data_IF_461323647928
#
_entry.id   IF_461323647928
#
_cell.length_a   1.000
_cell.length_b   1.000
_cell.length_c   1.000
_cell.angle_alpha   90.00
_cell.angle_beta   90.00
_cell.angle_gamma   90.00
#
_symmetry.space_group_name_H-M   'P 1'
#
loop_
_entity.id
_entity.type
_entity.pdbx_description
1 polymer ?
#
# COMPACT_ATOMS: atom_id res chain seq x y z
N UNK A 1 2.90 -24.64 -6.58
CA UNK A 1 3.43 -23.40 -7.40
C UNK A 1 4.51 -23.69 -8.28
N UNK A 2 4.34 -23.29 -9.86
CA UNK A 2 5.01 -23.19 -10.57
C UNK A 2 5.34 -21.60 -10.42
N UNK A 3 6.73 -21.46 -9.95
CA UNK A 3 7.22 -20.33 -10.19
C UNK A 3 8.38 -19.85 -10.54
N UNK A 4 8.71 -18.87 -12.27
CA UNK A 4 9.49 -18.56 -12.97
C UNK A 4 9.85 -17.52 -12.71
N UNK A 5 11.23 -17.13 -12.40
CA UNK A 5 12.42 -15.69 -12.71
C UNK A 5 12.64 -15.53 -13.90
N UNK A 6 12.69 -14.51 -14.62
CA UNK A 6 12.51 -13.91 -15.52
C UNK A 6 14.08 -12.61 -15.53
N UNK A 7 14.29 -12.46 -15.99
CA UNK A 7 15.19 -11.31 -16.37
C UNK A 7 16.81 -11.15 -15.47
N UNK A 8 17.21 -11.90 -15.39
CA UNK A 8 18.43 -11.89 -14.17
C UNK A 8 18.72 -11.89 -12.95
N UNK A 9 17.61 -11.96 -12.15
CA UNK A 9 18.15 -11.60 -10.42
C UNK A 9 18.05 -12.72 -9.89
N UNK A 10 18.79 -12.72 -9.14
CA UNK A 10 18.62 -13.97 -7.81
C UNK A 10 17.38 -14.57 -7.47
N UNK A 11 17.56 -15.95 -7.91
CA UNK A 11 15.96 -16.66 -7.52
C UNK A 11 15.42 -16.49 -6.51
N UNK A 12 16.48 -16.98 -5.27
CA UNK A 12 16.11 -17.63 -4.32
C UNK A 12 15.61 -16.74 -3.13
N UNK A 13 15.35 -15.29 -3.07
CA UNK A 13 14.14 -14.44 -2.78
C UNK A 13 12.76 -15.26 -2.88
N UNK A 14 12.61 -15.33 -4.11
CA UNK A 14 11.40 -15.51 -4.78
C UNK A 14 11.16 -17.19 -4.45
N UNK A 15 11.81 -18.26 -4.50
CA UNK A 15 12.03 -19.33 -4.59
C UNK A 15 11.58 -19.18 -3.10
N UNK A 16 12.31 -18.84 -2.04
CA UNK A 16 12.22 -18.66 -0.38
C UNK A 16 10.75 -17.89 -0.11
N UNK A 17 9.98 -17.02 -0.94
CA UNK A 17 8.87 -16.60 -0.67
C UNK A 17 7.41 -17.61 -1.11
N UNK A 18 7.98 -18.23 -2.21
CA UNK A 18 7.19 -19.51 -2.77
C UNK A 18 7.06 -20.48 -1.59
N UNK A 19 8.32 -21.30 -0.99
CA UNK A 19 8.17 -22.21 -0.32
C UNK A 19 7.48 -21.76 1.18
N UNK A 20 7.54 -20.77 1.34
CA UNK A 20 6.94 -20.08 2.38
C UNK A 20 5.67 -19.61 2.43
N UNK A 21 4.68 -19.63 1.12
CA UNK A 21 3.62 -19.35 1.22
C UNK A 21 2.81 -20.74 0.56
N UNK A 22 3.64 -21.61 0.53
CA UNK A 22 2.79 -22.90 0.09
C UNK A 22 2.78 -24.01 1.44
N UNK A 23 3.12 -23.43 3.04
CA UNK A 23 2.74 -23.86 4.20
C UNK A 23 1.18 -23.58 4.31
N UNK A 24 1.08 -22.61 3.71
CA UNK A 24 -0.62 -21.78 4.20
C UNK A 24 -1.54 -22.20 2.82
N UNK A 25 -1.01 -21.68 1.63
CA UNK A 25 -1.41 -21.15 0.37
C UNK A 25 -1.13 -21.44 -0.78
N UNK A 26 -2.41 -21.69 -1.75
CA UNK A 26 -1.84 -22.25 -2.89
C UNK A 26 -1.84 -21.23 -4.40
N UNK A 27 -1.42 -21.23 -5.20
CA UNK A 27 -1.89 -21.30 -6.26
C UNK A 27 -1.97 -22.08 -7.63
N UNK A 28 -2.80 -21.80 -8.48
CA UNK A 28 -3.48 -22.42 -9.35
C UNK A 28 -2.82 -22.42 -10.44
N UNK A 29 -2.25 -21.04 -10.91
CA UNK A 29 -1.85 -20.24 -12.12
C UNK A 29 -0.30 -20.14 -11.42
N UNK A 30 0.32 -20.71 -13.10
CA UNK A 30 1.82 -20.00 -12.88
C UNK A 30 2.17 -18.68 -12.71
N UNK A 31 3.62 -18.25 -11.48
CA UNK A 31 4.01 -16.96 -11.63
C UNK A 31 5.33 -16.69 -12.05
N UNK A 32 5.22 -15.78 -12.78
CA UNK A 32 6.21 -14.91 -13.78
C UNK A 32 7.36 -13.48 -13.44
N UNK A 33 8.27 -13.90 -12.57
CA UNK A 33 8.61 -13.29 -11.93
C UNK A 33 9.46 -12.48 -13.10
N UNK A 34 9.01 -10.77 -13.21
CA UNK A 34 9.52 -10.17 -14.21
C UNK A 34 10.32 -8.87 -13.69
N UNK A 35 11.75 -8.87 -13.75
CA UNK A 35 12.82 -7.79 -12.86
C UNK A 35 12.40 -6.87 -14.11
N UNK A 36 12.33 -5.05 -13.61
CA UNK A 36 12.55 -4.45 -14.33
C UNK A 36 13.45 -3.74 -14.44
N UNK A 37 14.14 -2.51 -15.13
CA UNK A 37 15.32 -1.83 -15.57
C UNK A 37 15.37 -0.91 -14.71
N UNK A 38 13.79 0.01 -14.57
CA UNK A 38 13.63 0.91 -13.76
C UNK A 38 13.50 0.73 -12.46
N UNK A 39 14.61 1.74 -11.87
CA UNK A 39 14.61 1.56 -10.27
C UNK A 39 13.18 2.01 -9.57
N UNK A 40 12.48 3.23 -9.98
CA UNK A 40 11.42 3.75 -9.66
C UNK A 40 10.17 2.64 -9.94
N UNK A 41 10.07 1.46 -10.51
CA UNK A 41 8.85 0.44 -10.79
C UNK A 41 8.64 0.31 -9.76
N UNK A 42 7.32 0.44 -9.13
CA UNK A 42 6.80 -0.51 -7.98
C UNK A 42 6.48 -1.59 -8.25
N UNK A 43 6.71 -2.55 -7.35
CA UNK A 43 5.98 -4.26 -7.00
C UNK A 43 5.11 -4.22 -7.52
N UNK A 44 4.37 -5.07 -8.05
CA UNK A 44 3.03 -5.01 -7.93
C UNK A 44 3.11 -6.53 -8.90
N UNK A 45 1.23 -7.28 -8.32
CA UNK A 45 1.08 -8.28 -9.52
C UNK A 45 -0.21 -7.89 -10.87
N UNK A 46 0.27 -8.76 -11.67
CA UNK A 46 -0.81 -8.73 -13.33
C UNK A 46 -1.16 -10.31 -13.33
N UNK A 47 -2.46 -9.84 -13.21
CA UNK A 47 -3.39 -11.23 -13.55
C UNK A 47 -3.86 -11.22 -14.65
N UNK A 48 -3.61 -13.00 -15.36
CA UNK A 48 -3.86 -13.03 -16.54
C UNK A 48 -4.69 -14.44 -16.88
N UNK A 49 -5.47 -14.79 -18.22
CA UNK A 49 -6.08 -16.09 -17.76
C UNK A 49 -5.45 -17.41 -17.65
N UNK A 50 -4.11 -17.26 -17.82
CA UNK A 50 -3.34 -18.76 -17.60
C UNK A 50 -2.12 -17.92 -16.86
N UNK A 51 -1.92 -16.98 -16.06
CA UNK A 51 -0.77 -17.05 -15.08
C UNK A 51 -0.67 -15.69 -14.94
N UNK A 52 0.06 -15.41 -13.64
CA UNK A 52 0.21 -14.17 -12.88
C UNK A 52 1.86 -13.68 -13.33
N UNK A 53 1.79 -12.53 -13.21
CA UNK A 53 3.20 -12.00 -13.04
C UNK A 53 3.41 -10.99 -11.97
N UNK A 54 4.78 -11.23 -11.40
CA UNK A 54 4.75 -10.51 -10.55
C UNK A 54 6.04 -9.62 -10.80
N UNK A 55 5.53 -8.13 -11.37
CA UNK A 55 6.54 -6.83 -11.59
C UNK A 55 7.62 -6.46 -10.10
N UNK A 56 8.73 -6.39 -10.30
CA UNK A 56 9.84 -5.44 -9.56
C UNK A 56 10.91 -5.07 -9.82
N UNK A 57 11.04 -3.75 -9.37
CA UNK A 57 12.81 -3.42 -10.20
C UNK A 57 13.63 -4.33 -9.56
N UNK A 58 14.91 -4.22 -10.61
CA UNK A 58 16.31 -4.54 -10.24
C UNK A 58 16.51 -4.08 -8.62
N UNK A 59 15.94 -2.92 -8.23
CA UNK A 59 17.14 -2.85 -6.74
C UNK A 59 16.12 -3.41 -5.94
N UNK A 60 14.55 -3.47 -5.74
CA UNK A 60 14.01 -4.09 -5.22
C UNK A 60 13.98 -5.61 -5.24
N UNK A 61 14.51 -5.81 -6.30
CA UNK A 61 14.54 -7.65 -6.61
C UNK A 61 15.87 -8.27 -5.59
N UNK A 62 16.50 -7.03 -5.32
CA UNK A 62 18.17 -7.26 -4.93
C UNK A 62 18.20 -7.01 -3.51
N UNK A 63 17.15 -6.82 -3.21
CA UNK A 63 17.24 -5.42 -1.77
C UNK A 63 16.81 -6.68 -0.59
N UNK A 64 17.27 -6.66 0.54
CA UNK A 64 17.24 -7.46 2.01
C UNK A 64 15.71 -7.60 1.85
N UNK A 65 14.50 -6.94 1.73
CA UNK A 65 13.16 -7.26 1.32
C UNK A 65 12.42 -7.72 0.17
N UNK A 66 13.58 -8.41 -0.99
CA UNK A 66 12.97 -9.05 -2.02
C UNK A 66 11.73 -10.18 -1.76
N UNK A 67 12.37 -10.85 -0.70
CA UNK A 67 11.27 -12.22 -0.41
C UNK A 67 10.15 -11.82 0.39
N UNK A 68 10.27 -10.73 1.37
CA UNK A 68 9.12 -10.17 1.98
C UNK A 68 7.75 -9.34 0.65
N UNK A 69 8.66 -8.83 0.06
CA UNK A 69 8.22 -8.22 -1.43
C UNK A 69 7.24 -8.91 -2.31
N UNK A 70 8.11 -10.01 -2.19
CA UNK A 70 7.51 -11.37 -3.38
C UNK A 70 6.30 -12.17 -3.07
N UNK A 71 6.31 -12.20 -1.42
CA UNK A 71 5.46 -12.80 -0.07
C UNK A 71 3.89 -12.24 -1.07
N UNK A 72 4.25 -10.58 -0.30
CA UNK A 72 3.20 -9.87 -0.59
C UNK A 72 2.17 -9.66 -1.47
N UNK A 73 3.03 -10.00 -2.82
CA UNK A 73 2.31 -10.10 -4.79
C UNK A 73 1.70 -11.25 -4.72
N UNK A 74 2.46 -12.47 -4.04
CA UNK A 74 1.79 -13.47 -3.88
C UNK A 74 0.14 -13.89 -3.43
N UNK A 75 0.27 -13.14 -2.05
CA UNK A 75 -0.89 -12.83 -1.68
C UNK A 75 -2.27 -11.96 -2.64
N UNK A 76 -1.34 -11.01 -3.20
CA UNK A 76 -2.28 -10.20 -4.24
C UNK A 76 -2.83 -11.83 -5.01
N UNK A 77 -1.90 -12.43 -5.38
CA UNK A 77 -2.62 -13.49 -6.46
C UNK A 77 -3.40 -14.43 -5.65
N UNK A 78 -2.75 -14.80 -4.22
CA UNK A 78 -4.24 -15.72 -4.07
C UNK A 78 -5.69 -14.93 -3.72
N UNK A 79 -5.26 -13.81 -3.25
CA UNK A 79 -6.78 -13.35 -3.08
C UNK A 79 -7.62 -13.15 -4.39
N UNK A 80 -7.04 -12.61 -5.71
CA UNK A 80 -7.23 -12.59 -6.80
C UNK A 80 -7.71 -14.23 -7.13
N UNK A 81 -7.52 -15.24 -6.85
CA UNK A 81 -7.63 -16.74 -7.11
C UNK A 81 -8.89 -16.91 -6.61
N UNK A 82 -8.94 -16.53 -5.22
CA UNK A 82 -10.01 -16.75 -4.34
C UNK A 82 -11.30 -15.95 -4.62
N UNK A 83 -11.33 -15.39 -5.67
CA UNK A 83 -12.79 -13.99 -5.78
C UNK A 83 -12.77 -13.24 -4.78
N UNK A 84 -11.73 -12.84 -4.07
CA UNK A 84 -12.43 -12.18 -2.89
C UNK A 84 -12.66 -10.84 -3.58
N UNK A 85 -13.55 -9.88 -2.92
CA UNK A 85 -14.08 -8.71 -3.42
C UNK A 85 -12.63 -7.83 -3.14
N UNK A 86 -12.04 -7.57 -2.29
CA UNK A 86 -11.08 -6.31 -2.90
C UNK A 86 -10.17 -6.36 -3.90
N UNK A 87 -10.18 -7.76 -4.99
CA UNK A 87 -9.15 -7.94 -6.07
C UNK A 87 -10.05 -7.90 -7.00
N UNK A 88 -11.24 -8.05 -6.96
CA UNK A 88 -12.21 -7.87 -8.54
C UNK A 88 -13.06 -6.71 -8.12
N UNK A 89 -13.34 -5.34 -7.36
CA UNK A 89 -13.69 -4.76 -6.99
C UNK A 89 -13.10 -3.59 -8.00
N UNK A 90 -13.52 -2.96 -8.89
CA UNK A 90 -13.15 -1.80 -9.31
C UNK A 90 -12.42 -0.78 -8.68
N UNK A 91 -11.43 -0.09 -8.30
CA UNK A 91 -11.34 0.92 -7.79
C UNK A 91 -11.52 1.85 -8.83
N UNK A 92 -11.65 1.92 -10.19
CA UNK A 92 -11.71 2.74 -10.59
C UNK A 92 -13.18 3.76 -10.91
N UNK A 93 -13.85 2.49 -10.97
CA UNK A 93 -15.60 2.58 -10.43
C UNK A 93 -16.01 3.54 -8.88
N UNK A 94 -14.94 2.86 -7.89
CA UNK A 94 -15.23 3.14 -6.92
C UNK A 94 -14.79 5.10 -6.10
N UNK A 95 -13.47 5.10 -6.81
CA UNK A 95 -13.28 6.63 -7.12
C UNK A 95 -13.89 6.86 -7.64
N UNK A 96 -14.74 6.93 -9.04
CA UNK A 96 -15.65 7.74 -9.95
C UNK A 96 -16.63 7.75 -9.14
N UNK A 97 -17.60 6.93 -8.66
CA UNK A 97 -18.43 7.26 -7.55
C UNK A 97 -18.07 8.39 -6.66
N UNK A 98 -16.79 8.07 -5.95
CA UNK A 98 -16.73 8.97 -4.70
C UNK A 98 -16.40 10.50 -4.98
N UNK A 99 -15.93 10.41 -6.13
CA UNK A 99 -15.98 11.91 -6.92
C UNK A 99 -17.12 12.50 -8.32
N UNK A 100 -17.85 12.10 -8.13
CA UNK A 100 -19.56 12.50 -9.15
C UNK A 100 -19.29 13.64 -8.61
N UNK A 101 -19.73 14.62 -9.64
CA UNK A 101 -20.03 16.25 -9.35
C UNK A 101 -19.15 16.49 -8.43
N UNK A 102 -17.77 16.84 -8.23
CA UNK A 102 -16.57 17.41 -7.60
C UNK A 102 -15.85 17.66 -8.49
N UNK A 103 -15.04 18.99 -7.96
CA UNK A 103 -13.63 19.77 -9.10
C UNK A 103 -12.82 18.90 -8.14
N UNK A 104 -11.74 18.37 -8.06
CA UNK A 104 -10.75 17.88 -7.48
C UNK A 104 -9.42 17.92 -7.97
N UNK A 105 -8.29 18.22 -7.19
CA UNK A 105 -6.74 18.47 -7.85
C UNK A 105 -6.49 17.36 -8.36
N UNK A 106 -5.42 17.38 -9.38
CA UNK A 106 -4.60 16.43 -9.97
C UNK A 106 -4.08 15.32 -9.13
N UNK A 107 -3.03 16.01 -8.11
CA UNK A 107 -2.65 15.27 -7.01
C UNK A 107 -3.68 14.27 -5.95
N UNK A 108 -4.33 15.34 -5.64
CA UNK A 108 -5.22 14.21 -5.08
C UNK A 108 -6.16 12.89 -5.52
N UNK A 109 -6.16 13.14 -6.82
CA UNK A 109 -6.68 11.97 -8.04
C UNK A 109 -5.46 10.82 -7.75
N UNK A 110 -4.48 10.88 -7.76
CA UNK A 110 -3.79 10.17 -7.77
C UNK A 110 -3.72 9.49 -6.09
N UNK A 111 -3.58 9.86 -4.80
CA UNK A 111 -3.63 9.87 -3.56
C UNK A 111 -4.62 8.80 -3.45
N UNK A 112 -5.97 9.11 -4.50
CA UNK A 112 -7.36 8.82 -4.01
C UNK A 112 -7.19 7.29 -4.80
N UNK A 113 -6.43 6.21 -5.53
CA UNK A 113 -6.22 5.54 -6.32
C UNK A 113 -4.69 4.74 -4.91
N UNK A 114 -3.95 5.46 -4.49
CA UNK A 114 -3.34 4.74 -3.39
C UNK A 114 -3.91 4.69 -2.41
N UNK A 115 -5.01 5.29 -1.60
CA UNK A 115 -5.86 4.73 -0.60
C UNK A 115 -6.53 3.56 -1.10
N UNK A 116 -7.01 3.63 -2.33
CA UNK A 116 -7.68 2.76 -2.91
C UNK A 116 -6.90 1.38 -2.62
N UNK A 117 -5.64 1.27 -3.04
CA UNK A 117 -4.83 0.05 -3.06
C UNK A 117 -4.26 -0.38 -1.66
N UNK A 118 -4.21 0.78 -0.86
CA UNK A 118 -4.15 0.26 0.90
C UNK A 118 -5.22 -0.35 1.22
N UNK A 119 -6.29 -0.02 1.27
CA UNK A 119 -7.47 -0.96 1.54
C UNK A 119 -7.51 -2.54 0.81
N UNK A 120 -6.83 -2.89 -0.06
CA UNK A 120 -6.70 -3.78 -1.10
C UNK A 120 -5.32 -4.78 -0.32
N UNK A 121 -4.25 -3.61 0.05
CA UNK A 121 -2.93 -4.27 0.54
C UNK A 121 -3.01 -5.03 1.65
N UNK A 122 -4.30 -3.99 2.27
CA UNK A 122 -4.75 -4.97 4.18
C UNK A 122 -5.24 -6.28 3.85
N UNK A 123 -5.67 -6.78 2.73
CA UNK A 123 -6.40 -8.16 2.70
C UNK A 123 -4.82 -9.18 1.91
N UNK A 124 -4.00 -8.51 1.61
CA UNK A 124 -2.99 -9.67 0.96
C UNK A 124 -1.74 -9.12 2.50
N UNK A 125 -1.74 -8.22 3.39
CA UNK A 125 -0.81 -8.58 4.32
C UNK A 125 -1.91 -8.95 5.27
N UNK A 126 -2.72 -9.57 5.26
CA UNK A 126 -3.40 -10.20 6.30
C UNK A 126 -2.78 -11.80 5.79
N UNK A 127 -2.02 -12.45 4.71
CA UNK A 127 -2.41 -13.50 4.25
C UNK A 127 -0.69 -13.48 5.10
N UNK A 128 -0.05 -12.50 4.07
CA UNK A 128 1.37 -11.81 4.08
C UNK A 128 2.03 -12.46 5.61
N UNK A 129 1.23 -11.65 6.70
CA UNK A 129 1.49 -11.89 7.86
C UNK A 129 1.23 -13.26 8.81
N UNK A 130 0.26 -13.94 8.16
CA UNK A 130 -0.01 -15.28 9.07
C UNK A 130 0.90 -16.49 8.06
N UNK A 131 1.96 -16.32 7.39
CA UNK A 131 2.87 -17.02 7.02
C UNK A 131 4.47 -16.75 7.41
N UNK A 132 4.68 -15.34 7.38
CA UNK A 132 5.86 -14.91 7.57
C UNK A 132 6.33 -14.24 9.09
N UNK A 133 7.83 -13.83 9.53
CA UNK A 133 7.45 -12.99 10.66
C UNK A 133 7.45 -11.47 10.24
N UNK A 134 7.21 -10.59 10.96
CA UNK A 134 6.37 -9.26 10.71
C UNK A 134 8.06 -8.40 10.89
N UNK A 135 8.83 -8.53 11.63
CA UNK A 135 9.97 -7.57 12.20
C UNK A 135 10.66 -6.51 10.92
N UNK A 136 10.90 -7.30 9.63
CA UNK A 136 11.03 -6.57 8.43
C UNK A 136 10.08 -6.02 7.78
N UNK A 137 8.90 -5.96 7.97
CA UNK A 137 7.71 -5.05 7.65
C UNK A 137 8.08 -3.93 8.23
N UNK A 138 7.67 -4.27 9.81
CA UNK A 138 8.18 -2.93 10.75
C UNK A 138 9.24 -2.05 10.27
N UNK A 139 10.76 -2.57 10.06
CA UNK A 139 11.53 -2.13 10.07
C UNK A 139 11.33 -1.29 9.01
N UNK A 140 10.65 -2.31 7.89
CA UNK A 140 10.10 -1.21 6.64
C UNK A 140 9.43 0.00 6.81
N UNK A 141 8.21 0.05 7.36
CA UNK A 141 7.29 0.96 7.53
C UNK A 141 7.92 1.90 8.20
N UNK A 142 8.57 1.99 9.14
CA UNK A 142 9.35 2.60 10.18
C UNK A 142 10.40 3.41 8.95
N UNK A 143 11.02 3.27 7.75
CA UNK A 143 11.98 3.23 7.41
C UNK A 143 11.61 4.47 6.67
N UNK A 144 9.87 4.06 6.22
CA UNK A 144 9.45 4.54 4.70
C UNK A 144 9.25 5.69 5.01
N UNK A 145 8.47 5.57 6.33
CA UNK A 145 7.78 6.53 6.77
C UNK A 145 8.75 8.21 7.66
N UNK A 146 9.89 7.44 7.79
CA UNK A 146 11.11 8.77 8.42
C UNK A 146 11.24 9.05 6.95
N UNK A 147 11.87 8.38 6.71
CA UNK A 147 12.21 8.54 4.56
C UNK A 147 11.30 10.18 4.11
N UNK A 148 9.97 9.86 4.55
CA UNK A 148 8.89 10.40 3.26
C UNK A 148 8.73 11.79 4.63
N UNK A 149 9.38 11.93 5.56
CA UNK A 149 8.74 12.58 6.44
C UNK A 149 10.08 13.76 6.31
N UNK A 150 11.35 13.15 6.17
CA UNK A 150 12.58 13.61 5.65
C UNK A 150 12.84 14.82 4.68
N UNK A 151 11.87 13.99 3.29
CA UNK A 151 11.82 14.53 2.25
C UNK A 151 10.87 15.21 2.21
N UNK A 152 9.88 15.96 3.08
CA UNK A 152 8.89 16.96 3.07
C UNK A 152 9.02 18.51 2.43
N UNK A 153 8.22 19.02 1.94
CA UNK A 153 8.41 20.38 1.08
C UNK A 153 9.11 20.97 1.77
N UNK A 154 10.19 21.44 2.23
CA UNK A 154 10.50 22.86 3.05
C UNK A 154 10.35 24.02 2.47
N UNK A 155 10.20 25.33 3.27
CA UNK A 155 10.27 26.38 2.60
C UNK A 155 11.86 26.91 1.90
N UNK A 156 11.81 27.27 0.39
CA UNK A 156 13.19 27.04 -0.03
C UNK A 156 13.85 27.83 0.84
N UNK A 157 15.08 27.69 1.14
CA UNK A 157 15.96 28.28 1.85
C UNK A 157 16.58 30.10 1.40
N UNK A 158 16.56 30.06 -0.16
CA UNK A 158 16.83 31.00 -0.99
C UNK A 158 15.22 31.49 -1.45
N UNK A 159 15.30 32.96 -1.09
CA UNK A 159 14.22 33.91 -1.90
C UNK A 159 14.53 33.13 -3.77
N UNK A 160 13.31 32.98 -4.29
CA UNK A 160 13.18 32.68 -5.78
C UNK A 160 14.16 31.34 -5.94
N UNK A 161 14.29 30.26 -5.23
CA UNK A 161 14.99 29.42 -5.72
C UNK A 161 13.58 28.42 -5.83
N UNK A 162 13.41 27.29 -6.57
CA UNK A 162 12.51 26.53 -6.47
C UNK A 162 13.09 24.83 -6.88
N UNK A 163 12.96 23.93 -5.84
CA UNK A 163 13.33 22.85 -6.02
C UNK A 163 12.71 22.32 -7.11
N UNK A 164 13.70 21.25 -8.06
CA UNK A 164 13.51 20.24 -9.03
C UNK A 164 12.96 19.41 -9.00
N UNK A 165 12.45 18.65 -7.78
CA UNK A 165 11.76 17.69 -7.53
C UNK A 165 10.90 18.17 -6.26
N UNK A 166 9.18 17.62 -6.93
CA UNK A 166 8.62 18.01 -5.85
C UNK A 166 8.87 16.96 -4.19
N UNK A 167 9.26 17.51 -3.30
CA UNK A 167 8.88 16.36 -1.60
C UNK A 167 8.08 15.45 -1.81
N UNK A 168 8.19 14.49 -1.10
CA UNK A 168 6.99 13.86 -0.11
C UNK A 168 5.53 14.53 0.22
N UNK A 169 4.33 14.50 -0.35
CA UNK A 169 3.29 15.16 -0.26
C UNK A 169 3.10 14.92 1.01
N UNK A 170 2.77 15.65 1.96
CA UNK A 170 2.23 15.99 3.32
C UNK A 170 1.15 14.90 3.48
N UNK A 171 -0.25 15.15 2.66
CA UNK A 171 -1.09 15.01 3.04
C UNK A 171 -1.79 13.49 2.41
N UNK A 172 -0.78 13.10 1.53
CA UNK A 172 -0.67 11.26 1.43
C UNK A 172 0.41 10.68 2.30
N UNK A 173 0.97 11.25 2.84
CA UNK A 173 2.23 10.67 4.36
C UNK A 173 1.56 10.91 5.28
N UNK A 174 0.24 11.37 5.55
CA UNK A 174 -0.71 11.16 6.55
C UNK A 174 -1.21 10.28 6.61
N UNK A 175 -1.87 9.55 5.67
CA UNK A 175 -2.55 8.39 4.95
C UNK A 175 -1.54 7.20 5.03
N UNK A 176 -0.41 7.37 4.97
CA UNK A 176 0.52 5.91 4.52
C UNK A 176 0.82 5.68 6.05
N UNK A 177 1.34 6.92 7.17
CA UNK A 177 1.03 6.67 8.46
C UNK A 177 0.37 6.19 9.25
N UNK A 178 -1.16 6.23 8.21
CA UNK A 178 -2.23 6.02 9.08
C UNK A 178 -2.16 4.26 8.93
N UNK A 179 -2.23 3.50 7.39
CA UNK A 179 -2.00 2.66 6.47
C UNK A 179 -0.78 1.50 7.76
N UNK A 180 0.29 2.34 8.24
CA UNK A 180 0.68 1.45 8.62
C UNK A 180 0.70 1.22 10.18
N UNK A 181 0.21 2.53 10.89
CA UNK A 181 -0.66 1.87 12.20
C UNK A 181 -1.49 1.17 12.18
N UNK A 182 -2.08 1.29 11.38
CA UNK A 182 -3.93 0.27 11.18
C UNK A 182 -2.85 -1.03 10.96
N UNK A 183 -1.75 -1.47 10.23
CA UNK A 183 -1.45 -2.21 10.00
C UNK A 183 -0.49 -3.29 10.93
N UNK A 184 0.31 -2.94 11.87
CA UNK A 184 0.15 -3.14 13.47
C UNK A 184 -0.15 -3.52 13.88
N UNK A 185 -1.32 -2.49 14.18
CA UNK A 185 -2.42 -2.60 15.30
C UNK A 185 -3.23 -3.84 14.86
N UNK A 186 -3.42 -3.95 13.85
CA UNK A 186 -4.57 -5.34 13.41
C UNK A 186 -4.12 -6.52 14.00
N UNK A 187 -2.53 -6.23 13.46
CA UNK A 187 -1.52 -7.82 13.68
C UNK A 187 -1.13 -8.19 15.26
N UNK A 188 -1.18 -7.17 15.95
CA UNK A 188 -0.42 -6.69 17.60
C UNK A 188 1.10 -7.44 17.08
N UNK A 189 1.28 -6.23 16.33
CA UNK A 189 2.99 -6.03 15.65
C UNK A 189 3.57 -5.28 16.49
N UNK A 190 3.05 -4.86 17.51
CA UNK A 190 4.06 -3.51 18.04
C UNK A 190 3.60 -2.82 19.54
N UNK A 191 4.52 -2.32 20.59
CA UNK A 191 4.17 -2.09 21.66
C UNK A 191 3.35 -0.88 21.51
N UNK A 192 2.89 -0.28 22.13
CA UNK A 192 1.96 1.50 22.23
C UNK A 192 3.10 2.40 22.72
N UNK A 193 4.81 2.11 22.66
CA UNK A 193 5.84 2.66 22.94
C UNK A 193 6.43 2.76 21.46
N UNK A 194 6.21 2.21 20.41
CA UNK A 194 6.74 1.82 19.89
C UNK A 194 6.85 3.19 18.50
N UNK A 195 8.56 3.58 17.84
CA UNK A 195 8.64 4.57 17.26
C UNK A 195 7.72 4.94 16.28
N UNK A 196 7.50 4.32 15.56
CA UNK A 196 5.69 3.62 14.65
C UNK A 196 5.05 5.11 14.77
N UNK A 197 4.42 5.24 16.39
CA UNK A 197 3.53 6.65 16.45
C UNK A 197 4.04 7.73 16.54
N UNK A 198 5.30 8.17 16.78
CA UNK A 198 6.01 8.97 17.08
C UNK A 198 6.29 9.74 15.41
N UNK A 199 6.72 8.90 14.78
CA UNK A 199 6.55 9.47 12.88
C UNK A 199 5.41 9.47 12.48
N UNK A 200 4.21 8.39 12.90
CA UNK A 200 3.01 8.82 12.58
C UNK A 200 2.16 10.04 13.16
N UNK A 201 2.84 10.72 14.30
CA UNK A 201 2.04 11.84 15.00
C UNK A 201 2.78 13.28 14.25
N UNK A 202 3.98 12.71 13.88
CA UNK A 202 4.89 14.45 13.13
C UNK A 202 4.08 13.94 12.05
N UNK A 203 3.37 12.64 11.15
CA UNK A 203 3.21 13.25 9.68
C UNK A 203 1.77 13.73 9.82
N UNK A 204 0.53 13.44 11.06
CA UNK A 204 -0.40 14.13 11.30
C UNK A 204 0.11 15.72 11.22
N UNK A 205 0.89 16.11 12.03
CA UNK A 205 1.37 17.42 12.08
C UNK A 205 1.52 18.21 11.07
N UNK A 206 2.06 17.76 10.33
CA UNK A 206 2.31 18.35 8.65
C UNK A 206 1.28 18.21 8.02
N UNK A 207 -0.03 17.20 8.34
CA UNK A 207 -1.14 17.13 7.65
C UNK A 207 -2.41 17.94 8.02
N UNK A 208 -2.26 18.93 8.60
CA UNK A 208 -3.78 19.11 9.98
C UNK A 208 -5.63 18.82 8.83
N UNK A 209 -5.42 18.68 7.83
CA UNK A 209 -6.66 18.50 7.15
C UNK A 209 -6.85 17.14 6.94
N UNK A 210 -5.71 16.18 7.05
CA UNK A 210 -6.11 14.46 7.18
C UNK A 210 -6.10 14.27 8.71
N UNK A 211 -7.15 13.28 9.14
CA UNK A 211 -7.44 12.66 10.42
C UNK A 211 -6.59 11.60 10.36
N UNK A 212 -5.78 10.98 10.74
CA UNK A 212 -4.59 10.43 10.87
C UNK A 212 -5.55 9.09 11.67
N UNK A 213 -6.27 9.44 12.86
CA UNK A 213 -7.20 8.47 13.26
C UNK A 213 -8.44 7.84 12.83
N UNK A 214 -8.82 8.69 12.08
CA UNK A 214 -10.08 7.98 10.82
C UNK A 214 -9.49 7.30 9.81
N UNK A 215 -8.38 7.38 9.45
CA UNK A 215 -7.92 6.04 8.68
C UNK A 215 -7.61 5.28 8.82
N UNK A 216 -6.72 5.33 9.97
CA UNK A 216 -6.15 4.34 11.00
C UNK A 216 -6.97 3.24 11.29
N UNK A 217 -8.23 3.92 11.81
CA UNK A 217 -9.37 3.13 12.22
C UNK A 217 -10.28 2.22 11.06
N UNK A 218 -10.27 2.87 10.18
CA UNK A 218 -10.72 2.81 9.25
C UNK A 218 -10.17 1.59 7.81
N UNK A 219 -8.84 1.24 7.92
CA UNK A 219 -7.81 0.68 7.45
C UNK A 219 -7.58 -0.61 8.63
N UNK A 220 -7.53 -0.33 10.17
CA UNK A 220 -7.34 -1.38 10.95
C UNK A 220 -8.42 -2.64 10.62
N UNK A 221 -10.11 -1.83 10.59
CA UNK A 221 -11.54 -2.50 11.42
C UNK A 221 -12.10 -3.02 9.85
N UNK A 222 -10.80 -2.89 8.46
CA UNK A 222 -11.95 -3.87 7.28
C UNK A 222 -12.14 -5.20 7.58
N UNK A 223 -13.20 -5.19 7.07
CA UNK A 223 -14.13 -6.62 7.81
C UNK A 223 -13.03 -7.78 6.54
N UNK A 224 -13.10 -9.14 7.28
CA UNK A 224 -12.67 -10.14 6.86
C UNK A 224 -12.88 -10.83 5.36
N UNK A 225 -14.29 -10.80 5.42
CA UNK A 225 -14.73 -11.16 4.44
C UNK A 225 -15.81 -10.49 4.24
N UNK A 226 -15.65 -9.04 2.66
CA UNK A 226 -16.88 -8.11 3.41
C UNK A 226 -17.85 -8.43 2.08
N UNK A 227 -19.13 -8.39 2.08
CA UNK A 227 -19.45 -8.20 1.00
C UNK A 227 -18.92 -7.51 -0.47
N UNK A 228 -19.47 -7.45 -1.65
CA UNK A 228 -19.25 -6.47 -2.99
C UNK A 228 -19.96 -5.36 -2.59
N UNK A 229 -20.74 -5.04 -2.46
CA UNK A 229 -21.49 -3.78 -2.01
C UNK A 229 -21.15 -3.15 -0.53
N UNK A 230 -20.90 -3.76 0.40
CA UNK A 230 -19.83 -3.01 1.80
C UNK A 230 -18.07 -2.85 1.38
N UNK A 231 -17.74 -3.93 0.62
CA UNK A 231 -16.39 -3.32 0.24
C UNK A 231 -16.50 -2.17 -0.74
N UNK A 232 -17.36 -2.19 -1.57
CA UNK A 232 -17.39 -0.74 -2.60
C UNK A 232 -18.52 0.65 -1.68
N UNK A 233 -18.33 0.19 -0.91
CA UNK A 233 -18.80 1.76 0.05
C UNK A 233 -17.98 1.79 0.96
N UNK A 234 -17.33 1.07 1.18
CA UNK A 234 -16.08 1.53 2.13
C UNK A 234 -14.85 2.18 1.39
N UNK A 235 -14.73 1.91 0.12
CA UNK A 235 -14.07 2.50 -1.15
C UNK A 235 -14.14 3.75 -0.78
N UNK A 236 -15.84 4.01 -1.66
CA UNK A 236 -16.22 5.05 -1.63
C UNK A 236 -16.12 6.42 -0.32
N UNK A 237 -16.27 5.73 0.43
CA UNK A 237 -16.37 6.47 1.59
C UNK A 237 -14.85 6.98 2.05
N UNK A 238 -13.74 5.56 2.10
CA UNK A 238 -12.63 6.46 2.53
C UNK A 238 -11.97 7.66 1.15
N UNK A 239 -12.87 7.50 -0.19
CA UNK A 239 -11.94 8.08 -0.70
C UNK A 239 -12.41 9.57 -0.93
N UNK A 240 -14.13 9.48 -0.75
CA UNK A 240 -14.70 10.93 0.06
C UNK A 240 -14.19 11.84 1.00
N UNK A 241 -13.80 10.56 1.71
CA UNK A 241 -13.27 11.24 3.73
C UNK A 241 -12.19 12.42 3.01
N UNK A 242 -11.39 11.25 1.86
CA UNK A 242 -9.87 12.38 2.01
C UNK A 242 -10.16 13.62 0.96
N UNK A 243 -10.69 13.51 -0.04
CA UNK A 243 -11.25 14.83 -0.44
C UNK A 243 -11.73 15.81 -0.11
N UNK A 244 -12.69 15.44 1.02
CA UNK A 244 -13.89 16.22 1.32
C UNK A 244 -13.09 16.71 2.58
N UNK A 245 -12.84 18.06 2.56
CA UNK A 245 -12.12 18.64 4.07
C UNK A 245 -13.36 19.08 4.38
N UNK A 246 -13.45 18.70 5.77
CA UNK A 246 -14.53 19.35 6.82
C UNK A 246 -13.85 21.34 6.91
N UNK A 247 -12.81 21.60 6.36
CA UNK A 247 -13.11 23.25 6.52
C UNK A 247 -13.41 24.28 5.24
N UNK A 248 -14.00 23.51 4.49
CA UNK A 248 -15.23 24.35 3.44
C UNK A 248 -16.62 24.46 3.97
N UNK A 249 -17.00 24.91 4.95
CA UNK A 249 -18.31 24.98 5.19
C UNK A 249 -18.52 26.10 3.62
N UNK A 250 -19.82 25.68 2.87
CA UNK A 250 -19.68 26.42 1.87
C UNK A 250 -20.52 28.38 2.36
N UNK A 251 -19.86 29.09 1.84
CA UNK A 251 -20.14 30.55 2.21
C UNK A 251 -20.89 30.50 1.01
#
# INVERSE_FOLDING_TARGET
MDLRVVGGAPADPFLSAADLFETEFELSYPVFVRVRDDPDSRTWAGHYQDRHVLNISRQAATSAMARELALHELSHMARNEEGHVSHYQSTREAVFLALAGRTVERRKLAHCYQIANHCKDIYADDLTLSVAPADKLVQFLESQLAAALADRPQSPARPGSRLVTAGSDPDITAVNAAFALALVERHDLVEPDHRLYDLAHAAADDAPSVSLDTFKERFRTLAADPSKSEYRRTLVDVVKRYVVNPGVAAD
#
